data_IF_888604494227
#
_entry.id   IF_888604494227
#
_cell.length_a   1.000
_cell.length_b   1.000
_cell.length_c   1.000
_cell.angle_alpha   90.00
_cell.angle_beta   90.00
_cell.angle_gamma   90.00
#
_symmetry.space_group_name_H-M   'P 1'
#
loop_
_entity.id
_entity.type
_entity.pdbx_description
1 polymer ?
#
# COMPACT_ATOMS: atom_id res chain seq x y z
N UNK A 1 19.69 -48.85 2.06
CA UNK A 1 18.97 -47.97 1.03
C UNK A 1 18.41 -47.00 2.10
N UNK A 2 19.67 -45.92 2.15
CA UNK A 2 19.19 -44.51 2.55
C UNK A 2 18.22 -43.50 2.22
N UNK A 3 16.67 -43.50 2.84
CA UNK A 3 16.10 -42.64 2.12
C UNK A 3 16.28 -41.46 2.83
N UNK A 4 16.57 -40.23 2.05
CA UNK A 4 17.03 -38.57 2.05
C UNK A 4 15.44 -37.97 2.20
N UNK A 5 15.12 -37.74 3.27
CA UNK A 5 14.17 -37.22 4.01
C UNK A 5 13.82 -35.46 2.92
N UNK A 6 13.91 -35.01 1.53
CA UNK A 6 13.79 -33.82 0.92
C UNK A 6 12.65 -32.64 2.26
N UNK A 7 13.13 -31.72 3.19
CA UNK A 7 12.63 -31.20 3.74
C UNK A 7 12.35 -29.72 3.11
N UNK A 8 11.10 -29.82 2.49
CA UNK A 8 10.27 -28.59 1.78
C UNK A 8 10.35 -27.43 2.43
N UNK A 9 11.22 -26.65 2.37
CA UNK A 9 11.06 -25.31 2.84
C UNK A 9 9.78 -24.62 2.01
N UNK A 10 8.89 -24.16 2.30
CA UNK A 10 7.62 -23.24 2.14
C UNK A 10 8.08 -22.16 3.05
N UNK A 11 7.97 -20.76 1.50
CA UNK A 11 8.42 -19.80 1.80
C UNK A 11 6.67 -19.33 2.26
N UNK A 12 6.57 -18.60 3.67
CA UNK A 12 5.29 -18.48 3.68
C UNK A 12 5.61 -16.44 2.93
N UNK A 13 4.85 -16.94 2.36
CA UNK A 13 4.32 -15.18 1.62
C UNK A 13 3.37 -14.83 2.59
N UNK A 14 4.05 -13.61 3.47
CA UNK A 14 2.97 -13.49 4.43
C UNK A 14 2.50 -11.95 3.70
N UNK A 15 0.99 -12.60 3.37
CA UNK A 15 0.10 -11.24 3.15
C UNK A 15 0.08 -10.17 3.50
N UNK A 16 0.54 -9.35 3.47
CA UNK A 16 0.20 -7.85 4.37
C UNK A 16 -1.27 -7.75 4.37
N UNK A 17 -1.53 -7.37 5.58
CA UNK A 17 -3.14 -7.21 5.95
C UNK A 17 -3.29 -6.07 4.92
N UNK A 18 -4.42 -6.01 4.16
CA UNK A 18 -5.22 -5.37 2.55
C UNK A 18 -6.54 -4.92 3.68
N UNK A 19 -6.95 -3.64 3.70
CA UNK A 19 -7.78 -2.74 4.65
C UNK A 19 -8.65 -2.22 3.22
N UNK A 20 -10.00 -2.91 3.84
CA UNK A 20 -10.87 -2.32 2.77
C UNK A 20 -11.66 -1.65 3.46
N UNK A 21 -12.24 -0.39 2.50
CA UNK A 21 -12.93 0.54 2.74
C UNK A 21 -14.37 1.26 1.64
N UNK A 22 -15.32 0.79 2.17
CA UNK A 22 -16.35 0.60 1.18
C UNK A 22 -17.13 2.24 1.90
N UNK A 23 -17.98 2.84 0.93
CA UNK A 23 -18.21 3.81 0.94
C UNK A 23 -19.44 4.32 -0.05
N UNK A 24 -20.40 5.23 -0.34
CA UNK A 24 -21.40 5.36 -0.87
C UNK A 24 -20.64 7.24 -1.58
N UNK A 25 -20.75 7.98 -2.53
CA UNK A 25 -20.58 9.24 -3.24
C UNK A 25 -21.56 9.31 -3.65
N UNK A 26 -22.46 10.19 -3.70
CA UNK A 26 -23.56 10.96 -4.00
C UNK A 26 -22.82 11.97 -5.50
N UNK A 27 -23.95 11.62 -6.38
CA UNK A 27 -23.74 12.37 -7.77
C UNK A 27 -24.76 13.09 -8.48
N UNK A 28 -24.72 13.89 -9.06
CA UNK A 28 -26.20 14.09 -9.64
C UNK A 28 -26.66 13.37 -10.70
N UNK A 29 -26.15 12.37 -11.36
CA UNK A 29 -26.36 11.37 -12.20
C UNK A 29 -26.89 9.83 -11.34
N UNK A 30 -27.01 10.20 -9.86
CA UNK A 30 -26.83 9.42 -9.19
C UNK A 30 -25.76 8.83 -8.05
N UNK A 31 -26.26 7.88 -7.46
CA UNK A 31 -25.34 7.34 -6.27
C UNK A 31 -24.38 6.46 -6.80
N UNK A 32 -23.12 6.03 -6.00
CA UNK A 32 -21.90 5.36 -6.80
C UNK A 32 -21.65 4.88 -5.33
N UNK A 33 -21.53 3.66 -5.54
CA UNK A 33 -20.99 2.48 -4.63
C UNK A 33 -19.21 2.20 -4.81
N UNK A 34 -18.74 2.71 -4.11
CA UNK A 34 -17.26 2.61 -3.85
C UNK A 34 -16.18 2.12 -2.84
N UNK A 35 -15.15 0.31 -3.44
CA UNK A 35 -14.71 -0.03 -2.66
C UNK A 35 -13.16 0.46 -2.82
N UNK A 36 -12.63 0.98 -1.89
CA UNK A 36 -10.79 0.98 -1.45
C UNK A 36 -10.63 -0.09 -0.80
N UNK A 37 -9.48 -0.13 -1.14
CA UNK A 37 -7.95 -1.54 -0.86
C UNK A 37 -6.88 -0.84 -0.47
N UNK A 38 -6.46 -0.76 0.37
CA UNK A 38 -5.02 -0.34 0.72
C UNK A 38 -4.30 -1.12 0.89
N UNK A 39 -2.82 -1.34 0.26
CA UNK A 39 -2.03 -1.89 1.11
C UNK A 39 -0.65 -1.21 1.16
N UNK A 40 0.15 -1.83 2.46
CA UNK A 40 1.42 -0.92 2.55
C UNK A 40 2.66 -1.60 1.46
N UNK A 41 3.37 -0.90 0.82
CA UNK A 41 4.70 -1.34 0.01
C UNK A 41 6.02 -0.65 1.27
N UNK A 42 7.01 -1.55 0.95
CA UNK A 42 7.54 -1.22 1.89
C UNK A 42 9.27 -0.67 1.14
N UNK A 43 9.93 -0.09 0.71
CA UNK A 43 10.81 -0.19 -0.13
C UNK A 43 12.38 0.08 1.11
N UNK A 44 13.42 -0.28 0.48
CA UNK A 44 14.55 -0.46 1.28
C UNK A 44 15.93 0.04 0.30
N UNK A 45 16.79 1.02 1.44
CA UNK A 45 17.86 0.68 0.51
C UNK A 45 19.31 1.26 1.66
N UNK A 46 20.23 0.37 1.32
CA UNK A 46 21.40 0.52 1.94
C UNK A 46 22.41 1.86 1.80
N UNK A 47 22.56 2.02 2.82
CA UNK A 47 23.57 3.29 3.06
C UNK A 47 24.72 3.31 4.23
N UNK A 48 25.77 3.79 4.04
CA UNK A 48 26.88 3.96 4.49
C UNK A 48 27.93 2.49 4.33
N UNK A 49 29.01 2.41 5.18
CA UNK A 49 30.01 1.49 4.91
C UNK A 49 30.17 0.46 6.35
N UNK A 50 30.55 -0.46 5.79
CA UNK A 50 31.13 -1.63 6.87
C UNK A 50 32.64 -1.08 7.03
N UNK A 51 32.72 -1.22 8.19
CA UNK A 51 34.20 -0.91 8.78
C UNK A 51 35.20 -1.98 8.87
N UNK A 52 36.40 -1.60 8.92
CA UNK A 52 37.30 -2.44 9.64
C UNK A 52 37.18 -2.67 11.13
N UNK A 53 37.97 -4.08 11.59
CA UNK A 53 38.15 -4.49 12.88
C UNK A 53 38.11 -3.43 13.35
N UNK A 54 37.48 -3.27 15.11
CA UNK A 54 38.05 -2.34 15.67
C UNK A 54 36.90 -0.65 15.66
N UNK A 55 36.39 -0.45 14.61
CA UNK A 55 35.82 0.42 14.03
C UNK A 55 34.33 0.61 14.36
N UNK A 56 34.23 1.46 14.47
CA UNK A 56 32.02 1.13 14.04
C UNK A 56 32.09 1.67 12.78
N UNK A 57 30.77 0.51 12.40
CA UNK A 57 30.20 0.41 10.96
C UNK A 57 29.23 1.59 11.19
N UNK A 58 29.10 2.47 9.74
CA UNK A 58 28.07 2.91 9.40
C UNK A 58 26.55 2.89 8.86
N UNK A 59 26.93 1.23 8.41
CA UNK A 59 26.30 0.49 7.63
C UNK A 59 24.68 0.44 8.07
N UNK A 60 23.55 0.80 7.77
CA UNK A 60 22.04 1.02 7.46
C UNK A 60 21.25 0.61 6.63
N UNK A 61 20.61 0.02 6.53
CA UNK A 61 18.86 0.04 6.05
C UNK A 61 17.93 0.93 6.27
N UNK A 62 18.03 1.93 5.71
CA UNK A 62 16.92 2.98 5.64
C UNK A 62 15.82 2.01 4.87
N UNK A 63 14.28 2.87 5.60
CA UNK A 63 13.23 2.08 4.50
C UNK A 63 12.39 3.09 4.53
N UNK A 64 11.52 2.91 3.80
CA UNK A 64 10.48 3.85 3.37
C UNK A 64 9.08 3.09 3.44
N UNK A 65 7.87 3.38 4.06
CA UNK A 65 6.38 2.32 3.48
C UNK A 65 6.00 3.49 3.18
N UNK A 66 5.03 3.17 1.91
CA UNK A 66 4.12 4.24 1.06
C UNK A 66 2.76 3.21 1.03
N UNK A 67 1.93 3.64 1.25
CA UNK A 67 0.52 3.12 0.96
C UNK A 67 0.48 3.27 -0.56
N UNK A 68 -0.16 2.47 -1.16
CA UNK A 68 -1.22 2.07 -2.41
C UNK A 68 -2.37 1.73 -2.21
N UNK A 69 -3.34 2.82 -3.03
CA UNK A 69 -4.85 2.25 -3.05
C UNK A 69 -5.38 1.90 -4.39
N UNK A 70 -6.33 0.76 -4.59
CA UNK A 70 -6.65 0.41 -5.11
C UNK A 70 -8.60 1.26 -5.10
N UNK A 71 -8.58 1.89 -5.75
CA UNK A 71 -10.33 1.91 -6.09
C UNK A 71 -11.26 1.55 -6.98
N UNK A 72 -12.31 0.80 -7.15
CA UNK A 72 -13.37 0.16 -7.13
C UNK A 72 -14.65 1.26 -7.42
N UNK A 73 -14.99 1.78 -8.21
CA UNK A 73 -16.49 2.63 -8.10
C UNK A 73 -17.51 2.09 -9.12
N UNK A 74 -18.80 1.69 -8.98
CA UNK A 74 -20.02 1.18 -9.42
C UNK A 74 -21.00 2.61 -9.65
N UNK A 75 -21.38 2.82 -10.58
CA UNK A 75 -22.48 4.24 -10.95
C UNK A 75 -23.47 3.44 -11.17
N UNK A 76 -24.24 4.21 -10.59
CA UNK A 76 -26.03 3.68 -10.40
C UNK A 76 -26.19 3.00 -12.48
N UNK A 77 -26.21 3.83 -13.16
CA UNK A 77 -25.72 3.32 -15.01
C UNK A 77 -25.64 1.84 -14.61
N UNK A 78 -24.51 1.17 -14.42
CA UNK A 78 -23.77 0.28 -13.95
C UNK A 78 -22.44 0.70 -14.24
N UNK A 79 -21.16 1.41 -14.41
CA UNK A 79 -20.45 1.93 -15.17
C UNK A 79 -19.83 1.76 -13.79
N UNK A 80 -18.76 0.99 -14.38
CA UNK A 80 -17.30 0.56 -13.40
C UNK A 80 -16.39 1.01 -13.77
N UNK A 81 -15.74 1.79 -12.66
CA UNK A 81 -14.17 3.06 -12.83
C UNK A 81 -13.49 2.04 -11.56
N UNK A 82 -12.05 2.23 -12.45
CA UNK A 82 -11.31 1.67 -11.69
C UNK A 82 -9.95 2.69 -11.73
N UNK A 83 -9.34 3.20 -10.50
CA UNK A 83 -8.06 3.96 -9.92
C UNK A 83 -7.37 3.25 -9.04
N UNK A 84 -5.79 3.50 -9.26
CA UNK A 84 -4.77 2.90 -8.29
C UNK A 84 -3.91 4.27 -7.85
N UNK A 85 -3.94 4.84 -6.94
CA UNK A 85 -2.94 5.63 -6.41
C UNK A 85 -2.27 5.67 -4.87
N UNK A 86 -1.16 6.23 -5.13
CA UNK A 86 -0.48 5.59 -3.72
C UNK A 86 -0.29 7.20 -2.87
N UNK A 87 0.15 7.00 -1.77
CA UNK A 87 0.76 8.03 -0.72
C UNK A 87 1.93 7.69 -0.18
N UNK A 88 3.18 8.49 -0.74
CA UNK A 88 4.43 7.89 -0.38
C UNK A 88 4.31 8.61 1.35
N UNK A 89 5.85 7.86 2.19
CA UNK A 89 6.21 8.14 3.14
C UNK A 89 4.96 7.78 4.01
N UNK A 90 4.34 7.45 4.08
CA UNK A 90 3.13 6.91 5.82
C UNK A 90 4.52 6.55 6.74
N UNK A 91 5.12 5.57 6.46
CA UNK A 91 6.42 5.44 7.49
C UNK A 91 7.68 5.71 6.73
N UNK A 92 8.74 5.87 7.43
CA UNK A 92 10.05 5.58 7.08
C UNK A 92 10.33 5.42 8.74
N UNK A 93 12.14 5.04 8.40
CA UNK A 93 13.18 4.90 9.18
C UNK A 93 14.31 4.11 8.60
N UNK A 94 15.02 3.46 9.87
CA UNK A 94 16.24 3.02 9.76
C UNK A 94 16.67 1.58 10.35
N UNK A 95 17.31 0.60 10.25
CA UNK A 95 18.10 -0.34 11.41
C UNK A 95 18.81 -0.29 11.01
N UNK A 96 19.62 -0.67 11.90
CA UNK A 96 21.85 -0.90 11.58
C UNK A 96 21.74 -2.23 10.99
N UNK A 97 22.71 -2.00 9.97
CA UNK A 97 22.83 -3.26 9.53
C UNK A 97 23.00 -3.24 7.92
N UNK A 98 22.97 -4.96 7.55
CA UNK A 98 22.36 -4.92 6.03
C UNK A 98 20.88 -4.94 6.06
N UNK A 99 20.43 -4.57 4.65
CA UNK A 99 18.82 -4.51 4.34
C UNK A 99 18.51 -6.42 4.67
N UNK A 100 19.26 -7.08 3.84
CA UNK A 100 18.70 -8.63 3.99
C UNK A 100 18.87 -9.45 5.68
N UNK A 101 19.32 -8.79 6.55
CA UNK A 101 19.14 -9.11 7.76
C UNK A 101 18.47 -8.19 8.71
N UNK A 102 17.68 -6.98 7.97
CA UNK A 102 16.47 -6.38 9.19
C UNK A 102 15.63 -6.55 8.56
N UNK A 103 14.76 -7.19 7.38
CA UNK A 103 13.65 -7.71 7.05
C UNK A 103 12.42 -7.57 7.97
N UNK A 104 13.13 -8.59 8.77
CA UNK A 104 11.76 -8.91 9.35
C UNK A 104 11.68 -8.01 11.11
N UNK A 105 12.91 -7.29 11.04
CA UNK A 105 12.97 -5.79 12.09
C UNK A 105 12.16 -5.00 11.79
N UNK A 106 12.51 -4.33 10.10
CA UNK A 106 11.53 -3.26 9.68
C UNK A 106 9.96 -4.15 9.74
N UNK A 107 9.77 -5.15 9.03
CA UNK A 107 8.46 -4.93 9.08
C UNK A 107 7.67 -4.67 10.59
N UNK A 108 7.85 -5.39 11.56
CA UNK A 108 7.31 -5.23 12.49
C UNK A 108 7.28 -3.69 12.97
N UNK A 109 8.50 -2.73 12.74
CA UNK A 109 8.39 -1.36 12.94
C UNK A 109 7.80 -0.87 12.07
N UNK A 110 7.32 -1.29 10.91
CA UNK A 110 6.28 -0.16 10.03
C UNK A 110 4.98 -1.03 10.71
N UNK A 111 4.62 -2.23 10.95
CA UNK A 111 3.10 -2.61 11.50
C UNK A 111 2.91 -1.86 13.07
N UNK A 112 3.96 -1.52 13.43
CA UNK A 112 3.94 -0.43 14.67
C UNK A 112 3.74 0.84 14.34
N UNK A 113 4.19 1.22 13.23
CA UNK A 113 3.80 2.59 12.74
C UNK A 113 2.61 2.89 11.85
N UNK A 114 2.12 1.92 11.41
CA UNK A 114 1.26 1.39 10.72
C UNK A 114 -0.13 1.31 11.62
N UNK A 115 -0.43 1.37 12.28
CA UNK A 115 -1.50 0.81 13.19
C UNK A 115 -2.57 1.06 12.84
N UNK A 116 -3.08 2.25 12.56
CA UNK A 116 -4.71 3.17 12.05
C UNK A 116 -4.56 2.95 10.56
N UNK A 117 -4.02 1.68 9.37
CA UNK A 117 -4.73 1.80 8.21
C UNK A 117 -5.74 2.01 7.64
N UNK A 118 -6.50 1.64 8.68
CA UNK A 118 -8.25 2.07 8.36
C UNK A 118 -8.68 3.70 8.08
N UNK A 119 -7.81 4.13 9.08
CA UNK A 119 -7.81 5.70 8.86
C UNK A 119 -7.15 6.46 7.91
N UNK A 120 -5.87 5.89 7.66
CA UNK A 120 -5.27 6.25 5.93
C UNK A 120 -6.17 6.23 5.26
N UNK A 121 -6.60 5.10 4.91
CA UNK A 121 -7.46 4.32 3.82
C UNK A 121 -8.49 5.36 3.64
N UNK A 122 -8.70 5.26 4.81
CA UNK A 122 -10.11 6.35 4.62
C UNK A 122 -10.08 8.13 5.01
N UNK A 123 -9.13 8.15 5.20
CA UNK A 123 -8.14 9.66 4.42
C UNK A 123 -8.32 9.90 3.44
N UNK A 124 -7.51 8.69 2.64
CA UNK A 124 -6.99 8.81 1.25
C UNK A 124 -8.47 8.84 0.50
N UNK A 125 -9.38 7.80 0.46
CA UNK A 125 -10.90 7.63 -0.37
C UNK A 125 -11.21 9.32 -0.29
N UNK A 126 -11.50 9.74 1.06
CA UNK A 126 -12.23 11.07 1.31
C UNK A 126 -11.28 12.17 0.31
N UNK A 127 -10.17 12.39 0.18
CA UNK A 127 -9.74 12.77 -0.79
C UNK A 127 -9.79 12.78 -2.03
N UNK A 128 -10.13 11.50 -2.80
CA UNK A 128 -10.40 10.96 -3.89
C UNK A 128 -11.72 11.53 -4.27
N UNK A 129 -12.80 11.42 -3.03
CA UNK A 129 -14.17 12.11 -3.79
C UNK A 129 -14.08 13.05 -5.07
N UNK A 130 -13.41 14.14 -4.77
CA UNK A 130 -13.65 15.12 -5.86
C UNK A 130 -13.18 14.26 -7.09
N UNK A 131 -12.24 13.94 -7.37
CA UNK A 131 -11.55 12.99 -8.62
C UNK A 131 -12.34 12.43 -9.22
N UNK A 132 -13.26 11.39 -8.29
CA UNK A 132 -14.18 10.21 -8.70
C UNK A 132 -15.28 10.98 -9.36
N UNK A 133 -16.06 12.44 -8.52
CA UNK A 133 -17.12 12.98 -9.29
C UNK A 133 -16.62 13.66 -10.55
N UNK A 134 -15.21 14.26 -10.63
CA UNK A 134 -14.65 14.59 -11.84
C UNK A 134 -14.77 13.51 -13.07
N UNK A 135 -14.61 12.34 -12.78
CA UNK A 135 -14.33 11.74 -13.79
C UNK A 135 -16.18 11.07 -13.93
N UNK A 136 -17.17 10.67 -12.83
CA UNK A 136 -18.11 10.72 -13.35
C UNK A 136 -18.54 12.05 -14.09
N UNK A 137 -18.51 12.92 -14.37
CA UNK A 137 -18.80 14.52 -14.67
C UNK A 137 -18.51 14.18 -16.15
N UNK A 138 -17.07 13.76 -16.40
CA UNK A 138 -16.79 13.44 -18.04
C UNK A 138 -17.43 12.66 -18.69
N UNK A 139 -17.70 11.30 -17.51
CA UNK A 139 -18.46 9.76 -18.68
C UNK A 139 -19.92 10.25 -18.96
N UNK A 140 -20.58 11.32 -18.24
CA UNK A 140 -22.18 11.49 -17.91
C UNK A 140 -22.23 12.60 -19.20
N UNK A 141 -21.00 13.95 -19.62
CA UNK A 141 -21.00 14.54 -20.14
C UNK A 141 -20.70 14.14 -22.08
N UNK A 142 -20.37 12.95 -22.08
CA UNK A 142 -19.62 12.21 -23.00
C UNK A 142 -20.82 11.27 -23.69
N UNK A 143 -21.38 10.49 -22.41
CA UNK A 143 -23.00 10.18 -22.83
C UNK A 143 -24.29 10.80 -23.29
N UNK A 144 -24.26 12.21 -22.74
CA UNK A 144 -25.28 13.62 -23.26
C UNK A 144 -25.22 13.78 -24.72
N UNK A 145 -23.34 14.12 -25.10
CA UNK A 145 -23.51 14.49 -26.24
C UNK A 145 -23.15 13.63 -27.85
N UNK A 146 -23.20 12.08 -27.25
CA UNK A 146 -23.74 11.36 -28.59
C UNK A 146 -25.21 10.52 -29.13
#
# INVERSE_FOLDING_TARGET
MLLAGLALATAATMAAPTIEHTTRVDHHSGPVEVRYRGAVVIEHRQIGAVAPAGQSSTLRCAWTANMIVDRHAKASSGTLMTRNFARDGVAAGHQPGWCSSSRAAIAREVAAKTRDLHQDVTAMAQEDHDVLRAELDQIHGALAAG
#
